data_IF_475577963465
#
_entry.id   IF_475577963465
#
_cell.length_a   1.000
_cell.length_b   1.000
_cell.length_c   1.000
_cell.angle_alpha   90.00
_cell.angle_beta   90.00
_cell.angle_gamma   90.00
#
_symmetry.space_group_name_H-M   'P 1'
#
loop_
_entity.id
_entity.type
_entity.pdbx_description
1 polymer ?
#
# COMPACT_ATOMS: atom_id res chain seq x y z
N UNK A 1 -9.92 17.65 25.24
CA UNK A 1 -10.75 17.21 24.50
C UNK A 1 -9.28 16.53 23.45
N UNK A 2 -8.73 15.31 23.56
CA UNK A 2 -7.77 14.98 22.22
C UNK A 2 -8.41 15.29 20.89
N UNK A 3 -7.04 15.99 20.19
CA UNK A 3 -7.45 16.29 19.00
C UNK A 3 -7.66 15.63 18.10
N UNK A 4 -9.01 15.05 17.35
CA UNK A 4 -9.09 13.81 16.68
C UNK A 4 -9.10 14.10 15.50
N UNK A 5 -8.48 14.94 14.83
CA UNK A 5 -7.97 15.44 13.34
C UNK A 5 -6.33 15.49 13.46
N UNK A 6 -5.99 15.10 12.24
CA UNK A 6 -4.36 14.65 11.81
C UNK A 6 -4.35 15.33 10.29
N UNK A 7 -3.73 16.57 10.63
CA UNK A 7 -3.58 16.80 9.15
C UNK A 7 -1.79 16.66 8.59
N UNK A 8 -1.63 16.33 7.68
CA UNK A 8 -0.45 15.79 7.13
C UNK A 8 0.10 15.58 5.38
N UNK A 9 1.06 15.29 4.99
CA UNK A 9 1.74 14.95 4.07
C UNK A 9 1.70 13.74 3.76
N UNK A 10 1.26 12.84 2.74
CA UNK A 10 1.29 11.48 2.66
C UNK A 10 2.85 11.30 2.35
N UNK A 11 3.88 11.99 1.32
CA UNK A 11 5.00 11.79 1.20
C UNK A 11 5.94 11.55 2.31
N UNK A 12 5.93 12.79 3.19
CA UNK A 12 6.66 12.99 4.32
C UNK A 12 6.22 11.82 5.39
N UNK A 13 4.83 11.78 5.47
CA UNK A 13 4.28 11.09 6.42
C UNK A 13 4.65 9.67 6.56
N UNK A 14 4.05 9.01 5.41
CA UNK A 14 4.31 7.47 4.69
C UNK A 14 6.39 7.08 5.05
N UNK A 15 6.86 8.45 4.69
CA UNK A 15 8.44 7.87 4.59
C UNK A 15 9.22 7.77 6.12
N UNK A 16 8.18 8.21 6.90
CA UNK A 16 8.61 7.81 8.76
C UNK A 16 8.36 6.33 8.93
N UNK A 17 6.95 5.83 7.92
CA UNK A 17 6.70 4.29 8.56
C UNK A 17 6.82 3.10 7.15
N UNK A 18 7.92 3.21 6.48
CA UNK A 18 8.50 2.65 5.10
C UNK A 18 7.43 2.60 4.45
N UNK A 19 6.77 3.73 3.55
CA UNK A 19 5.53 3.95 3.23
C UNK A 19 3.82 4.04 4.01
N UNK A 20 3.82 3.79 4.96
CA UNK A 20 2.37 3.49 5.69
C UNK A 20 2.04 4.89 6.26
N UNK A 21 0.82 4.90 6.13
CA UNK A 21 0.01 6.32 6.68
C UNK A 21 -0.79 6.05 7.65
N UNK A 22 -1.62 5.05 7.52
CA UNK A 22 -2.43 4.31 8.56
C UNK A 22 -2.60 2.95 8.76
N UNK A 23 -3.14 2.42 10.41
CA UNK A 23 -2.84 1.40 10.51
C UNK A 23 -2.67 1.15 11.75
N UNK A 24 -2.53 -0.56 12.35
CA UNK A 24 -2.76 -0.85 14.04
C UNK A 24 -1.25 -0.31 14.50
N UNK A 25 -0.55 -0.55 13.35
CA UNK A 25 1.03 -0.26 13.84
C UNK A 25 1.09 1.21 14.46
N UNK A 26 0.48 2.20 14.36
CA UNK A 26 0.43 3.70 14.69
C UNK A 26 0.06 3.56 16.06
N UNK A 27 0.62 4.65 17.24
CA UNK A 27 0.33 4.48 19.09
C UNK A 27 -1.83 4.68 18.82
N UNK A 28 -1.96 4.46 19.85
CA UNK A 28 -3.57 4.12 19.97
C UNK A 28 -3.92 5.03 19.83
N UNK A 29 -3.38 6.18 20.22
CA UNK A 29 -3.98 7.72 20.87
C UNK A 29 -3.72 8.53 19.06
N UNK A 30 -3.10 8.06 18.48
CA UNK A 30 -3.10 8.41 16.68
C UNK A 30 -4.33 8.45 16.29
N UNK A 31 -5.18 9.33 15.79
CA UNK A 31 -6.47 9.32 14.74
C UNK A 31 -5.92 8.38 13.14
N UNK A 32 -4.63 8.11 13.50
CA UNK A 32 -4.18 7.38 12.02
C UNK A 32 -4.11 5.37 12.44
N UNK A 33 -4.24 5.59 13.74
CA UNK A 33 -4.55 3.81 14.33
C UNK A 33 -5.97 3.75 14.14
N UNK A 34 -5.72 2.18 13.60
CA UNK A 34 -6.54 1.39 12.91
C UNK A 34 -6.52 0.15 13.13
N UNK A 35 -7.64 -0.75 13.73
CA UNK A 35 -7.80 -1.83 13.11
C UNK A 35 -8.84 -2.71 11.98
N UNK A 36 -9.23 -1.71 11.07
CA UNK A 36 -9.76 -2.11 9.83
C UNK A 36 -9.04 -2.07 8.67
N UNK A 37 -8.16 -1.09 8.53
CA UNK A 37 -7.74 -0.56 7.26
C UNK A 37 -6.34 -0.57 7.17
N UNK A 38 -5.44 -0.61 6.74
CA UNK A 38 -4.21 -0.13 6.36
C UNK A 38 -3.94 0.39 4.97
N UNK A 39 -3.03 1.64 5.24
CA UNK A 39 -3.10 2.59 4.08
C UNK A 39 -1.47 3.00 3.84
N UNK A 40 -0.91 2.46 2.58
CA UNK A 40 0.17 2.96 2.14
C UNK A 40 0.11 3.73 0.83
N UNK A 41 1.07 4.93 1.03
CA UNK A 41 1.85 5.76 0.26
C UNK A 41 2.67 5.25 -0.33
N UNK A 42 2.70 4.77 -1.40
CA UNK A 42 3.93 4.13 -2.57
C UNK A 42 4.96 4.99 -3.50
N UNK A 43 5.45 5.41 -3.53
CA UNK A 43 6.65 5.90 -4.82
C UNK A 43 7.75 5.19 -4.43
N UNK A 44 7.52 4.84 -6.06
CA UNK A 44 8.94 4.30 -6.86
C UNK A 44 9.00 4.53 -8.13
N UNK A 45 10.46 4.61 -7.97
CA UNK A 45 11.47 5.53 -9.28
C UNK A 45 10.99 4.47 -10.71
N UNK A 46 11.31 4.56 -11.83
CA UNK A 46 11.43 4.13 -13.03
C UNK A 46 12.43 2.59 -12.67
N UNK A 47 11.77 1.46 -12.97
CA UNK A 47 12.46 0.14 -13.14
C UNK A 47 12.81 -0.17 -11.69
N UNK A 48 11.77 0.06 -10.64
CA UNK A 48 11.68 0.07 -9.55
C UNK A 48 10.84 -1.66 -9.44
N UNK A 49 11.06 -2.25 -8.55
CA UNK A 49 10.53 -3.74 -8.40
C UNK A 49 10.40 -4.30 -7.02
N UNK A 50 9.84 -5.30 -6.99
CA UNK A 50 9.26 -6.24 -5.90
C UNK A 50 10.51 -7.28 -6.21
N UNK A 51 11.29 -8.10 -5.84
CA UNK A 51 12.01 -9.11 -6.44
C UNK A 51 11.45 -10.16 -5.79
N UNK A 52 11.21 -10.23 -4.15
CA UNK A 52 10.68 -11.00 -3.48
C UNK A 52 8.55 -11.28 -3.68
N UNK A 53 8.27 -12.23 -4.41
CA UNK A 53 6.77 -12.13 -3.80
C UNK A 53 6.67 -12.37 -2.91
N UNK A 54 5.31 -11.32 -2.46
CA UNK A 54 4.32 -11.49 -0.77
C UNK A 54 3.78 -12.76 -1.36
N UNK A 55 4.17 -13.76 0.01
CA UNK A 55 3.39 -14.74 -0.30
C UNK A 55 2.67 -15.52 1.10
N UNK A 56 1.51 -15.75 1.01
CA UNK A 56 0.46 -15.94 2.00
C UNK A 56 -0.18 -15.06 2.89
N UNK A 57 -0.68 -13.87 1.91
CA UNK A 57 -1.04 -12.30 2.41
C UNK A 57 -2.35 -12.85 3.16
N UNK A 58 -2.41 -12.41 4.46
CA UNK A 58 -3.86 -12.87 5.11
C UNK A 58 -4.94 -11.43 4.71
N UNK A 59 -4.57 -10.73 4.26
CA UNK A 59 -5.70 -9.35 4.04
C UNK A 59 -5.84 -9.29 2.59
N UNK A 60 -7.16 -8.68 2.07
CA UNK A 60 -7.59 -8.19 0.65
C UNK A 60 -6.79 -6.91 0.97
N UNK A 61 -6.52 -6.65 -0.54
CA UNK A 61 -5.47 -5.65 -1.13
C UNK A 61 -6.66 -5.13 -2.05
N UNK A 62 -6.21 -3.18 -2.25
CA UNK A 62 -6.83 -2.33 -3.50
C UNK A 62 -5.15 -2.11 -3.60
N UNK A 63 -5.05 -1.47 -4.76
CA UNK A 63 -4.52 -0.58 -5.38
C UNK A 63 -4.41 0.14 -6.32
N UNK A 64 -4.47 1.62 -6.00
CA UNK A 64 -4.95 2.98 -6.71
C UNK A 64 -3.56 3.17 -7.75
N UNK A 65 -3.82 3.22 -9.04
CA UNK A 65 -2.64 4.11 -9.42
C UNK A 65 -2.80 6.07 -9.52
N UNK A 66 -2.13 6.38 -8.84
CA UNK A 66 -2.16 8.37 -8.57
C UNK A 66 -1.31 8.65 -9.80
N UNK A 67 -0.30 8.19 -10.12
CA UNK A 67 0.59 8.86 -10.83
C UNK A 67 1.59 7.65 -11.93
N UNK A 68 1.59 7.72 -13.04
CA UNK A 68 2.83 6.84 -13.68
C UNK A 68 2.52 5.72 -14.22
N UNK A 69 2.93 4.43 -14.11
CA UNK A 69 2.92 2.87 -14.71
C UNK A 69 3.14 2.15 -14.41
N UNK A 70 2.65 1.23 -13.69
CA UNK A 70 2.46 0.27 -12.62
C UNK A 70 2.03 -1.12 -13.15
N UNK A 71 2.88 -1.71 -12.79
CA UNK A 71 2.65 -3.37 -13.03
C UNK A 71 2.57 -4.13 -11.89
N UNK A 72 1.25 -4.50 -11.29
CA UNK A 72 1.01 -5.91 -10.72
C UNK A 72 0.89 -7.22 -11.28
N UNK A 73 1.81 -7.93 -10.48
CA UNK A 73 2.60 -9.34 -10.95
C UNK A 73 1.52 -10.37 -10.00
N UNK A 74 0.53 -11.25 -10.52
CA UNK A 74 -0.26 -12.38 -9.67
C UNK A 74 0.06 -13.47 -10.66
N UNK A 75 -0.54 -14.59 -9.58
CA UNK A 75 -0.27 -15.62 -10.02
C UNK A 75 -1.25 -15.88 -11.62
N UNK A 76 -0.33 -16.15 -12.90
CA UNK A 76 -0.78 -16.48 -14.15
C UNK A 76 -1.36 -15.69 -14.98
N UNK A 77 -1.24 -14.26 -14.51
CA UNK A 77 -1.49 -13.13 -14.97
C UNK A 77 -0.60 -11.66 -14.27
N UNK A 78 -0.34 -10.50 -15.27
CA UNK A 78 0.24 -9.80 -14.68
C UNK A 78 -1.27 -8.40 -15.36
N UNK A 79 -1.22 -7.66 -14.53
CA UNK A 79 -1.88 -6.09 -13.89
C UNK A 79 -1.58 -5.13 -14.31
N UNK A 80 -1.38 -4.31 -15.51
CA UNK A 80 -0.88 -3.18 -16.01
C UNK A 80 -1.67 -1.83 -15.21
N UNK A 81 -1.39 -0.98 -15.03
CA UNK A 81 -2.35 0.39 -14.48
C UNK A 81 -1.36 1.43 -14.72
N UNK A 82 -1.97 2.33 -16.21
CA UNK A 82 -1.75 3.16 -16.86
C UNK A 82 -2.25 4.21 -16.79
N UNK A 83 -3.41 4.25 -16.70
CA UNK A 83 -4.06 5.50 -16.45
C UNK A 83 -4.42 6.21 -15.06
N UNK A 84 -4.55 7.14 -14.54
CA UNK A 84 -5.07 7.64 -13.34
C UNK A 84 -6.20 7.08 -13.09
N UNK A 85 -6.24 6.90 -11.45
CA UNK A 85 -7.38 6.30 -11.32
C UNK A 85 -7.65 4.63 -11.33
N UNK A 86 -6.54 4.08 -12.45
CA UNK A 86 -6.68 2.15 -12.14
C UNK A 86 -6.46 1.85 -11.41
N UNK A 87 -6.87 0.56 -11.21
CA UNK A 87 -6.92 0.01 -9.67
C UNK A 87 -7.31 -1.47 -10.28
N UNK A 88 -6.44 -2.26 -9.20
CA UNK A 88 -6.67 -3.52 -8.66
C UNK A 88 -6.84 -4.20 -7.41
N UNK A 89 -7.56 -5.27 -7.45
CA UNK A 89 -8.22 -5.52 -5.93
C UNK A 89 -8.13 -7.21 -5.87
N UNK A 90 -7.23 -7.64 -5.32
CA UNK A 90 -7.23 -9.19 -4.78
C UNK A 90 -6.67 -9.69 -3.51
N UNK A 91 -7.76 -10.60 -2.73
CA UNK A 91 -8.34 -11.18 -1.97
C UNK A 91 -7.17 -11.99 -1.58
N UNK A 92 -7.19 -12.18 -0.28
CA UNK A 92 -6.68 -13.14 0.88
C UNK A 92 -6.11 -14.34 -0.10
N UNK A 93 -4.45 -14.84 0.30
CA UNK A 93 -4.06 -15.31 -0.15
C UNK A 93 -2.96 -15.26 -1.99
N UNK A 94 -4.02 -14.67 -2.10
CA UNK A 94 -3.22 -14.09 -3.28
C UNK A 94 -1.78 -13.49 -3.50
N UNK A 95 -1.00 -14.41 -3.76
CA UNK A 95 0.35 -13.61 -3.83
C UNK A 95 0.90 -12.82 -4.45
N UNK A 96 1.38 -12.08 -4.74
CA UNK A 96 1.93 -10.80 -5.83
C UNK A 96 3.17 -10.11 -5.56
N UNK A 97 3.66 -9.74 -6.48
CA UNK A 97 4.30 -8.71 -7.10
C UNK A 97 4.47 -7.78 -7.74
N UNK A 98 5.39 -6.37 -8.05
CA UNK A 98 5.06 -5.47 -8.58
C UNK A 98 6.31 -4.54 -9.50
N UNK A 99 6.32 -4.16 -10.86
CA UNK A 99 7.33 -3.24 -11.24
C UNK A 99 6.75 -2.24 -11.83
N UNK A 100 7.75 -0.86 -11.54
CA UNK A 100 7.23 0.18 -12.16
C UNK A 100 8.13 0.33 -13.16
N UNK A 101 7.20 0.53 -14.69
CA UNK A 101 7.39 0.73 -15.58
C UNK A 101 7.50 2.54 -16.21
N UNK A 102 7.44 3.16 -14.91
CA UNK A 102 7.74 4.77 -15.05
C UNK A 102 7.70 5.18 -13.20
N UNK A 103 8.65 6.39 -13.21
CA UNK A 103 8.27 6.93 -11.75
C UNK A 103 6.20 6.76 -11.69
N UNK A 104 6.09 6.00 -10.18
CA UNK A 104 5.07 6.18 -9.92
C UNK A 104 4.87 6.18 -8.47
N UNK A 105 3.08 6.77 -8.20
CA UNK A 105 2.72 7.00 -7.26
C UNK A 105 1.73 6.11 -6.80
N UNK A 106 1.54 5.49 -5.92
CA UNK A 106 0.18 4.27 -5.38
C UNK A 106 0.13 4.59 -4.55
N UNK A 107 -1.52 4.02 -4.19
CA UNK A 107 -2.18 4.28 -2.97
C UNK A 107 -2.56 2.64 -2.77
N UNK A 108 -2.54 2.28 -1.90
CA UNK A 108 -2.77 0.95 -1.01
C UNK A 108 -3.15 0.79 -0.22
N UNK A 109 -4.60 -0.14 0.13
CA UNK A 109 -5.27 -0.19 1.15
C UNK A 109 -5.09 -1.33 1.29
N UNK A 110 -5.18 -2.04 2.32
CA UNK A 110 -5.30 -3.33 3.03
C UNK A 110 -6.30 -3.90 4.26
N UNK A 111 -6.34 -4.90 4.37
CA UNK A 111 -8.28 -4.89 5.27
C UNK A 111 -7.89 -6.61 5.44
N UNK A 112 -8.07 -7.01 6.86
CA UNK A 112 -8.17 -6.37 8.04
C UNK A 112 -6.65 -5.50 8.21
N UNK A 113 -6.28 -4.81 9.36
CA UNK A 113 -5.33 -4.10 9.54
C UNK A 113 -5.18 -5.11 11.13
N UNK A 114 -3.82 -5.59 11.18
CA UNK A 114 -3.63 -7.01 12.03
C UNK A 114 -2.44 -6.07 12.90
N UNK A 115 -2.17 -6.95 14.24
CA UNK A 115 -1.27 -6.47 14.90
C UNK A 115 -0.30 -7.56 14.55
N UNK A 116 1.41 -7.32 14.74
CA UNK A 116 2.41 -8.23 14.58
C UNK A 116 3.06 -8.07 12.94
N UNK A 117 2.67 -7.54 12.01
CA UNK A 117 2.75 -7.63 10.78
C UNK A 117 4.04 -6.39 10.68
N UNK A 118 5.09 -6.60 10.77
CA UNK A 118 6.28 -5.68 10.37
C UNK A 118 6.63 -5.90 9.21
N UNK A 119 6.51 -4.89 8.43
CA UNK A 119 6.67 -4.67 7.07
C UNK A 119 7.95 -5.55 6.70
N UNK A 120 8.59 -6.55 6.11
CA UNK A 120 10.18 -6.79 5.70
C UNK A 120 10.50 -6.19 5.67
#
# INVERSE_FOLDING_TARGET
>A
MSDTVYVGNAGRDAALDRGWLLGHFKDAADPRHSEDVEIKWGVHPKGDERDRWVTGEARTALLVLISGRFRVELPGRSVLLAEQGDYVVWGRGVDHSWHAEEESVVLTVRWPSVPGYAVP
#
